data_IF_680472418991
#
_entry.id   IF_680472418991
#
_cell.length_a   1.000
_cell.length_b   1.000
_cell.length_c   1.000
_cell.angle_alpha   90.00
_cell.angle_beta   90.00
_cell.angle_gamma   90.00
#
_symmetry.space_group_name_H-M   'P 1'
#
loop_
_entity.id
_entity.type
_entity.pdbx_description
1 polymer ?
#
# COMPACT_ATOMS: atom_id res chain seq x y z
N UNK A 1 2.76 -7.40 -1.57
CA UNK A 1 2.13 -6.69 -1.95
C UNK A 1 3.45 -6.10 -2.98
N UNK A 2 2.78 -5.03 -3.97
CA UNK A 2 3.91 -4.02 -4.77
C UNK A 2 3.77 -2.57 -3.85
N UNK A 3 5.22 -2.59 -3.64
CA UNK A 3 6.01 -0.73 -3.20
C UNK A 3 6.05 -0.50 -4.51
N UNK A 4 6.22 0.66 -3.70
CA UNK A 4 7.15 2.38 -4.92
C UNK A 4 7.69 2.97 -3.78
N UNK A 5 8.55 3.96 -3.78
CA UNK A 5 9.00 5.25 -3.01
C UNK A 5 8.18 6.14 -3.71
N UNK A 6 7.56 7.42 -2.58
CA UNK A 6 6.92 8.12 -3.11
C UNK A 6 7.34 9.42 -1.68
N UNK A 7 7.58 10.83 -1.95
CA UNK A 7 7.30 11.59 -0.70
C UNK A 7 6.80 11.75 0.10
N UNK A 8 5.74 11.34 0.02
CA UNK A 8 4.39 11.05 1.00
C UNK A 8 3.44 10.30 0.75
N UNK A 9 3.45 9.13 1.75
CA UNK A 9 2.67 8.41 1.36
C UNK A 9 1.08 8.94 1.93
N UNK A 10 0.76 10.03 2.48
CA UNK A 10 -0.45 10.26 3.38
C UNK A 10 -1.69 9.68 2.64
N UNK A 11 -1.61 10.15 1.00
CA UNK A 11 -2.54 9.89 0.73
C UNK A 11 -3.07 8.06 0.09
N UNK A 12 -1.68 7.77 0.32
CA UNK A 12 -1.90 5.89 0.06
C UNK A 12 -2.03 5.03 2.00
N UNK A 13 -0.86 4.35 1.87
CA UNK A 13 -0.89 3.60 2.69
C UNK A 13 0.89 3.80 2.78
N UNK A 14 1.74 3.46 4.24
CA UNK A 14 2.50 3.74 4.62
C UNK A 14 3.05 1.99 4.98
N UNK A 15 3.80 1.58 4.51
CA UNK A 15 4.35 0.25 4.73
C UNK A 15 5.79 0.34 5.29
N UNK A 16 5.68 -0.34 5.85
CA UNK A 16 7.11 -0.66 7.03
C UNK A 16 7.80 -1.68 6.85
N UNK A 17 8.93 -1.74 6.76
CA UNK A 17 9.76 -3.25 6.28
C UNK A 17 10.51 -3.67 7.61
N UNK A 18 10.69 -5.19 7.98
CA UNK A 18 11.44 -5.25 9.03
C UNK A 18 13.12 -5.50 8.42
N UNK A 19 13.78 -5.81 9.37
CA UNK A 19 15.54 -6.72 8.94
C UNK A 19 15.32 -7.28 8.01
N UNK A 20 14.58 -7.99 7.74
CA UNK A 20 14.18 -9.73 7.05
C UNK A 20 13.53 -9.12 5.54
N UNK A 21 13.64 -7.95 5.28
CA UNK A 21 13.15 -7.72 3.81
C UNK A 21 11.29 -7.90 3.98
N UNK A 22 10.58 -7.96 5.41
CA UNK A 22 9.22 -8.62 5.26
C UNK A 22 8.59 -7.21 5.66
N UNK A 23 7.31 -7.29 5.22
CA UNK A 23 6.54 -6.36 5.71
C UNK A 23 6.16 -6.46 6.86
N UNK A 24 6.51 -5.21 8.18
CA UNK A 24 6.15 -5.66 9.74
C UNK A 24 4.86 -4.93 9.60
N UNK A 25 4.56 -3.69 9.09
CA UNK A 25 3.21 -2.73 9.48
C UNK A 25 2.96 -2.24 8.42
N UNK A 26 1.30 -1.71 8.27
CA UNK A 26 0.72 -1.01 6.98
C UNK A 26 0.08 -0.12 8.06
N UNK A 27 0.36 1.35 7.55
CA UNK A 27 -0.73 2.42 8.02
C UNK A 27 -1.37 2.99 6.85
N UNK A 28 -2.90 3.09 6.82
CA UNK A 28 -3.67 3.78 6.15
C UNK A 28 -3.54 5.07 5.57
N UNK A 29 -3.36 5.63 4.85
CA UNK A 29 -3.66 7.28 5.31
C UNK A 29 -3.08 7.99 6.66
N UNK A 30 -1.63 7.47 6.56
CA UNK A 30 -1.00 8.16 7.71
C UNK A 30 -1.24 9.93 7.88
N UNK A 31 -0.85 10.19 8.78
CA UNK A 31 -1.37 11.67 8.31
C UNK A 31 0.38 12.13 7.95
N UNK A 32 0.16 13.79 7.07
CA UNK A 32 0.83 14.61 6.24
C UNK A 32 2.31 14.17 7.14
N UNK A 33 3.72 14.29 6.20
CA UNK A 33 4.97 14.20 6.81
C UNK A 33 5.47 13.49 7.58
N UNK A 34 4.07 12.15 8.33
CA UNK A 34 4.80 11.33 9.18
C UNK A 34 5.29 9.95 9.02
N UNK A 35 5.66 9.93 7.73
CA UNK A 35 6.20 8.39 7.23
C UNK A 35 8.06 8.34 7.36
N UNK A 36 8.23 7.18 8.31
CA UNK A 36 9.55 7.23 8.15
C UNK A 36 10.55 6.66 7.08
N UNK A 37 9.37 5.96 6.47
CA UNK A 37 9.77 4.86 5.61
C UNK A 37 9.67 5.74 4.10
N UNK A 38 8.19 6.23 3.58
CA UNK A 38 8.56 6.75 2.32
C UNK A 38 8.12 5.71 1.23
N UNK A 39 7.66 4.44 1.89
CA UNK A 39 7.49 3.40 1.15
C UNK A 39 5.89 3.41 1.05
N UNK A 40 5.36 3.03 -0.23
CA UNK A 40 3.83 3.46 -0.59
C UNK A 40 3.38 2.30 -0.88
N UNK A 41 1.95 1.62 -0.49
CA UNK A 41 1.76 0.61 -1.14
C UNK A 41 1.28 0.95 -2.44
N UNK A 42 1.35 0.47 -3.66
CA UNK A 42 1.26 0.41 -5.18
C UNK A 42 -0.44 -0.18 -5.78
N UNK A 43 -0.89 -0.71 -4.46
CA UNK A 43 -2.38 -1.41 -5.13
C UNK A 43 -2.55 -2.29 -6.13
N UNK A 44 -1.32 -2.91 -5.72
CA UNK A 44 -1.40 -4.85 -6.20
C UNK A 44 -0.73 -5.72 -5.31
N UNK A 45 -1.89 -6.82 -5.47
CA UNK A 45 -1.78 -7.55 -4.22
C UNK A 45 -1.77 -8.89 -4.66
N UNK A 46 -1.14 -10.18 -4.46
CA UNK A 46 -1.13 -11.59 -4.67
C UNK A 46 -1.84 -12.10 -3.16
N UNK A 47 -2.34 -13.20 -3.28
CA UNK A 47 -2.91 -13.55 -1.75
C UNK A 47 -3.02 -14.69 -1.62
N UNK A 48 -2.77 -15.65 -0.99
CA UNK A 48 -3.14 -17.37 -0.95
C UNK A 48 -4.66 -16.75 -0.65
N UNK A 49 -6.18 -17.72 -0.52
CA UNK A 49 -7.47 -17.83 -0.26
C UNK A 49 -7.67 -17.35 1.34
N UNK A 50 -6.89 -18.04 2.50
CA UNK A 50 -6.46 -17.56 3.65
C UNK A 50 -6.92 -16.02 3.62
N UNK A 51 -6.80 -14.87 2.91
CA UNK A 51 -6.65 -13.72 3.17
C UNK A 51 -8.31 -13.50 3.65
N UNK A 52 -9.07 -14.44 3.29
CA UNK A 52 -10.91 -13.71 3.23
C UNK A 52 -11.11 -14.28 4.54
N UNK A 53 -10.43 -15.16 5.43
CA UNK A 53 -10.73 -15.13 6.68
C UNK A 53 -10.31 -13.83 7.28
N UNK A 54 -9.59 -13.34 6.88
CA UNK A 54 -9.49 -11.94 7.67
C UNK A 54 -10.20 -10.65 7.29
N UNK A 55 -10.64 -11.10 5.82
CA UNK A 55 -11.63 -9.71 5.30
C UNK A 55 -12.86 -9.74 5.83
N UNK A 56 -13.25 -11.15 6.56
CA UNK A 56 -14.69 -11.57 6.84
C UNK A 56 -15.00 -10.93 8.46
N UNK A 57 -14.02 -10.90 8.99
CA UNK A 57 -13.71 -10.47 10.62
C UNK A 57 -13.51 -8.92 10.52
N UNK A 58 -13.26 -8.15 9.39
CA UNK A 58 -12.92 -6.62 9.28
C UNK A 58 -14.09 -6.04 9.93
N UNK A 59 -14.10 -4.83 10.85
CA UNK A 59 -14.74 -3.92 11.00
C UNK A 59 -14.43 -2.31 10.02
N UNK A 60 -15.63 -1.58 9.72
CA UNK A 60 -15.65 -0.20 9.23
C UNK A 60 -14.12 0.57 10.35
N UNK A 61 -13.95 1.12 9.38
CA UNK A 61 -12.94 2.03 9.89
C UNK A 61 -13.40 3.18 10.85
N UNK A 62 -12.78 4.30 11.26
CA UNK A 62 -13.31 5.68 11.37
C UNK A 62 -13.70 6.32 10.25
N UNK A 63 -13.51 6.12 8.88
CA UNK A 63 -13.84 6.35 7.54
C UNK A 63 -15.18 6.19 6.71
N UNK A 64 -15.52 4.67 7.84
CA UNK A 64 -16.18 4.03 7.34
C UNK A 64 -16.54 3.15 6.43
N UNK A 65 -14.65 2.37 6.17
CA UNK A 65 -14.41 1.78 4.89
C UNK A 65 -14.14 0.55 5.79
N UNK A 66 -13.73 -0.73 5.13
CA UNK A 66 -13.31 -1.52 5.63
C UNK A 66 -12.44 -1.76 4.86
N UNK A 67 -10.76 -1.45 5.67
CA UNK A 67 -9.32 -1.50 5.03
C UNK A 67 -8.71 -2.70 4.90
N UNK A 68 -8.37 -3.13 3.64
CA UNK A 68 -7.65 -4.22 3.34
C UNK A 68 -6.20 -4.60 3.85
N UNK A 69 -5.16 -2.86 4.42
CA UNK A 69 -4.49 -2.91 5.67
C UNK A 69 -4.34 -3.48 6.68
N UNK A 70 -6.09 -3.43 6.96
CA UNK A 70 -6.30 -4.01 8.63
C UNK A 70 -6.17 -5.10 8.51
N UNK A 71 -6.47 -5.92 7.92
CA UNK A 71 -6.78 -7.39 7.38
C UNK A 71 -5.18 -7.86 6.87
N UNK A 72 -4.08 -7.14 6.39
CA UNK A 72 -2.94 -7.57 6.01
C UNK A 72 -2.37 -7.40 8.09
N UNK A 73 -2.71 -6.45 8.37
CA UNK A 73 -1.84 -6.34 9.69
C UNK A 73 -2.08 -7.29 10.52
N UNK A 74 -3.83 -8.04 10.88
CA UNK A 74 -3.92 -8.88 11.25
C UNK A 74 -3.43 -10.36 10.70
N UNK A 75 -3.09 -10.46 9.44
CA UNK A 75 -2.24 -11.72 9.32
C UNK A 75 -0.77 -11.35 9.55
N UNK A 76 -0.30 -10.68 9.35
CA UNK A 76 1.43 -9.98 10.23
C UNK A 76 1.46 -10.73 11.76
N UNK A 77 0.22 -10.07 12.56
CA UNK A 77 0.22 -10.27 13.89
C UNK A 77 -0.11 -11.88 13.82
N UNK A 78 -0.70 -12.51 13.60
CA UNK A 78 -0.86 -14.18 13.28
C UNK A 78 0.36 -14.79 13.00
N UNK A 79 1.65 -14.44 12.79
CA UNK A 79 2.74 -14.94 11.84
C UNK A 79 2.91 -15.30 10.97
N UNK A 80 2.05 -14.67 9.51
CA UNK A 80 1.85 -14.98 8.38
C UNK A 80 3.08 -13.52 7.59
N UNK A 81 3.68 -14.11 6.70
CA UNK A 81 4.43 -13.39 6.41
C UNK A 81 4.10 -12.46 4.97
N UNK A 82 4.05 -11.50 4.67
CA UNK A 82 3.84 -10.46 3.55
C UNK A 82 5.01 -10.42 2.76
N UNK A 83 5.14 -10.85 2.01
CA UNK A 83 6.58 -10.30 0.86
C UNK A 83 6.11 -8.76 0.08
N UNK A 84 7.27 -7.99 0.15
CA UNK A 84 7.00 -7.13 -0.91
C UNK A 84 7.44 -7.16 -1.71
N UNK A 85 7.07 -6.67 -3.05
CA UNK A 85 7.64 -6.41 -4.47
C UNK A 85 7.81 -4.95 -4.69
N UNK A 86 9.13 -4.75 -4.95
CA UNK A 86 9.23 -3.04 -5.44
C UNK A 86 9.40 -2.95 -7.32
N UNK A 87 8.15 -2.06 -7.10
CA UNK A 87 7.67 -1.79 -8.50
C UNK A 87 8.92 -1.64 -9.42
N UNK A 88 9.08 -1.58 -10.31
CA UNK A 88 10.30 -0.90 -11.04
C UNK A 88 9.62 -0.64 -12.57
N UNK A 89 9.68 0.93 -12.92
CA UNK A 89 9.39 1.39 -13.46
C UNK A 89 8.09 2.83 -12.83
N UNK A 90 7.70 3.47 -13.77
CA UNK A 90 6.50 4.11 -13.47
C UNK A 90 5.30 3.30 -13.13
N UNK A 91 4.63 4.40 -11.78
CA UNK A 91 3.43 4.20 -11.30
C UNK A 91 3.14 5.25 -10.38
N UNK A 92 2.04 5.76 -10.92
CA UNK A 92 0.69 6.79 -10.87
C UNK A 92 -0.97 5.93 -10.32
N UNK A 93 -1.02 6.55 -9.01
CA UNK A 93 -2.12 6.63 -8.68
C UNK A 93 -3.19 7.66 -9.78
N UNK A 94 -4.56 7.48 -10.43
CA UNK A 94 -5.28 8.30 -10.98
C UNK A 94 -6.41 8.17 -10.72
N UNK A 95 -6.36 9.36 -9.55
CA UNK A 95 -8.08 8.99 -8.29
C UNK A 95 -8.17 10.69 -8.55
N UNK A 96 -8.06 11.80 -9.32
CA UNK A 96 -8.26 13.01 -9.49
C UNK A 96 -8.14 13.17 -11.13
N UNK A 97 -8.91 14.53 -11.74
CA UNK A 97 -8.73 15.19 -12.95
C UNK A 97 -7.67 15.64 -13.38
N UNK A 98 -6.81 16.08 -11.88
CA UNK A 98 -5.34 17.01 -12.01
C UNK A 98 -4.82 15.42 -12.61
N UNK A 99 -4.39 14.09 -12.19
CA UNK A 99 -3.83 12.61 -12.28
C UNK A 99 -3.76 12.59 -13.89
N UNK A 100 -4.74 12.77 -14.39
CA UNK A 100 -4.97 12.65 -15.88
C UNK A 100 -3.47 13.07 -16.55
N UNK A 101 -3.50 14.67 -16.49
CA UNK A 101 -2.42 15.22 -17.14
C UNK A 101 -0.95 14.78 -16.50
N UNK A 102 -0.41 14.22 -15.46
CA UNK A 102 0.47 13.75 -15.22
C UNK A 102 0.57 12.49 -15.50
N UNK A 103 -0.15 11.16 -15.10
CA UNK A 103 0.05 10.18 -15.81
C UNK A 103 0.60 10.22 -18.04
N UNK A 104 -0.39 11.24 -18.54
CA UNK A 104 -0.20 11.34 -19.77
C UNK A 104 1.29 11.55 -19.97
N UNK A 105 1.92 12.10 -19.49
CA UNK A 105 3.26 13.09 -19.80
C UNK A 105 4.20 11.57 -19.32
N UNK A 106 4.12 10.89 -18.15
CA UNK A 106 4.83 9.58 -17.45
C UNK A 106 4.75 8.76 -19.48
N UNK A 107 3.80 8.50 -19.46
CA UNK A 107 3.64 7.57 -20.43
C UNK A 107 4.50 8.31 -21.72
N UNK A 108 4.87 9.25 -21.95
CA UNK A 108 5.54 9.75 -23.18
C UNK A 108 6.79 9.70 -22.91
N UNK A 109 7.21 9.75 -21.92
CA UNK A 109 9.09 9.50 -21.34
C UNK A 109 9.31 8.13 -21.57
N UNK A 110 8.21 7.30 -21.15
CA UNK A 110 9.26 5.91 -21.58
C UNK A 110 9.00 6.25 -22.92
N UNK A 111 10.22 5.89 -24.07
CA UNK A 111 10.40 5.65 -25.05
C UNK A 111 11.70 4.65 -25.38
#
# INVERSE_FOLDING_TARGET
>A
MTLNEVPDPCTGADVKIDERGRVRRIVEKPPHGTSPTYMNSSGLFVFAPVIFRYLERLEPSNRGEYELPDAMNRMIEDGLSICPYYLQGFWKDVGRVEDIAAAAELLKTEK
#
